data_IF_082531113003
#
_entry.id   IF_082531113003
#
_cell.length_a   1.000
_cell.length_b   1.000
_cell.length_c   1.000
_cell.angle_alpha   90.00
_cell.angle_beta   90.00
_cell.angle_gamma   90.00
#
_symmetry.space_group_name_H-M   'P 1'
#
loop_
_entity.id
_entity.type
_entity.pdbx_description
1 polymer ?
#
# COMPACT_ATOMS: atom_id res chain seq x y z
N UNK A 1 -10.56 4.40 11.37
CA UNK A 1 -10.15 2.60 11.76
C UNK A 1 -8.74 2.23 10.96
N UNK A 2 -8.34 0.73 11.33
CA UNK A 2 -7.26 0.67 9.94
C UNK A 2 -7.75 -0.66 10.01
N UNK A 3 -7.42 -1.26 8.83
CA UNK A 3 -7.59 -2.66 8.14
C UNK A 3 -6.19 -3.11 7.43
N UNK A 4 -5.87 -4.56 7.47
CA UNK A 4 -4.57 -5.18 6.98
C UNK A 4 -5.13 -5.66 5.58
N UNK A 5 -3.73 -5.71 4.38
CA UNK A 5 -3.78 -6.38 3.41
C UNK A 5 -2.36 -7.40 3.56
N UNK A 6 -2.24 -8.58 3.16
CA UNK A 6 -1.26 -9.27 2.95
C UNK A 6 -0.96 -9.29 1.75
N UNK A 7 0.97 -9.24 1.79
CA UNK A 7 1.41 -8.55 0.58
C UNK A 7 1.49 -9.81 -0.02
N UNK A 8 1.43 -11.10 0.07
CA UNK A 8 1.13 -12.44 -0.79
C UNK A 8 0.20 -12.21 -1.43
N UNK A 9 -0.97 -11.40 -0.97
CA UNK A 9 -2.52 -11.13 -1.77
C UNK A 9 -2.43 -10.00 -2.72
N UNK A 10 -1.18 -9.24 -2.80
CA UNK A 10 -0.98 -8.41 -3.85
C UNK A 10 0.24 -8.38 -4.90
N UNK A 11 -0.63 -8.25 -6.01
CA UNK A 11 0.70 -7.85 -7.17
C UNK A 11 2.00 -7.43 -7.17
N UNK A 12 2.98 -7.98 -7.15
CA UNK A 12 4.60 -7.28 -7.00
C UNK A 12 5.02 -7.38 -8.17
N UNK A 13 5.62 -6.35 -8.42
CA UNK A 13 6.55 -5.73 -9.66
C UNK A 13 7.82 -5.61 -9.17
N UNK A 14 8.57 -6.10 -9.20
CA UNK A 14 10.55 -6.04 -9.40
C UNK A 14 10.81 -5.23 -10.16
N UNK A 15 11.19 -3.95 -9.81
CA UNK A 15 11.81 -3.07 -10.89
C UNK A 15 13.07 -2.38 -10.67
N UNK A 16 14.18 -2.32 -11.37
CA UNK A 16 15.45 -2.23 -11.33
C UNK A 16 15.47 -1.09 -10.90
N UNK A 17 16.79 -0.26 -9.92
CA UNK A 17 16.96 0.95 -9.52
C UNK A 17 16.03 1.38 -8.16
N UNK A 18 15.76 0.02 -7.61
CA UNK A 18 14.60 0.27 -6.34
C UNK A 18 13.31 0.71 -6.82
N UNK A 19 12.65 0.90 -8.00
CA UNK A 19 11.53 1.20 -8.55
C UNK A 19 10.61 0.30 -8.69
N UNK A 20 10.54 -0.99 -7.41
CA UNK A 20 9.85 -2.16 -7.36
C UNK A 20 8.57 -1.81 -6.72
N UNK A 21 7.13 -1.78 -6.85
CA UNK A 21 6.12 -1.61 -6.78
C UNK A 21 4.93 -3.10 -6.13
N UNK A 22 4.42 -2.55 -5.51
CA UNK A 22 2.88 -3.38 -5.43
C UNK A 22 2.06 -3.08 -5.69
N UNK A 23 0.76 -3.14 -6.19
CA UNK A 23 -1.11 -2.95 -6.55
C UNK A 23 -1.36 -3.35 -5.40
N UNK A 24 -1.90 -2.54 -4.58
CA UNK A 24 -2.51 -2.43 -3.56
C UNK A 24 -4.26 -1.96 -3.34
N UNK A 25 -5.11 -2.87 -3.53
CA UNK A 25 -6.52 -2.33 -3.72
C UNK A 25 -6.51 -1.81 -2.17
N UNK A 26 -7.28 -0.76 -2.17
CA UNK A 26 -7.49 0.29 -0.58
C UNK A 26 -9.00 -0.53 -0.22
N UNK A 27 -8.56 -0.97 1.12
CA UNK A 27 -9.96 -1.96 1.56
C UNK A 27 -10.89 -0.64 2.05
N UNK A 28 -10.73 0.45 1.83
CA UNK A 28 -12.01 1.35 2.73
C UNK A 28 -12.61 2.06 1.10
N UNK A 29 -12.20 2.06 0.03
CA UNK A 29 -12.69 2.76 -0.76
C UNK A 29 -12.92 1.84 -2.41
N UNK A 30 -11.92 0.73 -2.24
CA UNK A 30 -11.67 -0.40 -3.80
C UNK A 30 -10.80 0.40 -4.57
N UNK A 31 -10.15 1.34 -4.46
CA UNK A 31 -9.28 2.11 -5.26
C UNK A 31 -8.11 0.90 -5.58
N UNK A 32 -7.36 1.11 -6.70
CA UNK A 32 -6.43 0.20 -6.69
C UNK A 32 -5.56 1.51 -6.56
N UNK A 33 -3.83 1.40 -5.92
CA UNK A 33 -2.84 2.05 -5.85
C UNK A 33 -1.50 1.65 -5.99
N UNK A 34 -0.87 2.10 -6.54
CA UNK A 34 0.64 2.06 -7.30
C UNK A 34 1.39 2.18 -5.76
N UNK A 35 2.07 1.07 -4.92
CA UNK A 35 3.04 1.45 -3.88
C UNK A 35 4.12 0.91 -4.02
N UNK A 36 5.13 1.88 -4.48
CA UNK A 36 6.40 1.52 -4.67
C UNK A 36 7.19 0.89 -3.23
N UNK A 37 7.66 -0.10 -3.28
CA UNK A 37 8.40 -0.89 -1.87
C UNK A 37 9.08 0.55 -1.15
N UNK A 38 10.19 1.05 -1.84
CA UNK A 38 10.89 2.07 -0.45
C UNK A 38 9.64 3.03 -0.20
N UNK A 39 8.83 3.43 -0.85
CA UNK A 39 8.01 4.55 -0.33
C UNK A 39 6.84 4.12 1.21
N UNK A 40 6.56 2.74 0.89
CA UNK A 40 5.61 1.91 2.11
C UNK A 40 6.64 1.66 2.99
N UNK A 41 7.40 1.38 2.92
CA UNK A 41 8.45 1.20 4.06
C UNK A 41 9.12 2.26 5.29
N UNK A 42 8.98 3.97 4.46
CA UNK A 42 9.54 4.94 5.00
C UNK A 42 7.67 5.69 5.75
N UNK A 43 7.09 6.76 4.54
CA UNK A 43 6.00 7.24 5.17
C UNK A 43 4.72 6.60 4.89
N UNK A 44 4.59 5.52 4.06
CA UNK A 44 3.63 5.40 3.50
C UNK A 44 2.95 5.52 1.76
N UNK A 45 2.20 5.52 1.34
CA UNK A 45 1.71 5.82 0.33
C UNK A 45 -0.35 6.08 0.61
N UNK A 46 -0.40 7.15 0.45
CA UNK A 46 -2.24 8.07 0.09
C UNK A 46 -2.54 7.42 -0.88
N UNK A 47 -3.85 7.00 -0.27
CA UNK A 47 -4.53 6.54 -1.11
C UNK A 47 -5.38 7.51 -2.28
N UNK A 48 -5.58 7.53 -3.36
CA UNK A 48 -5.75 8.75 -4.00
C UNK A 48 -7.28 9.23 -3.80
N UNK A 49 -8.18 8.33 -3.75
CA UNK A 49 -10.24 8.67 -3.21
C UNK A 49 -10.19 8.82 -1.61
N UNK A 50 -9.71 7.86 -0.91
CA UNK A 50 -9.97 8.20 0.40
C UNK A 50 -8.69 8.93 1.20
N UNK A 51 -7.89 8.80 1.09
CA UNK A 51 -7.08 9.71 1.27
C UNK A 51 -6.34 9.20 2.50
N UNK A 52 -6.83 7.66 3.07
CA UNK A 52 -6.13 6.64 3.84
C UNK A 52 -4.59 6.34 3.54
N UNK A 53 -3.71 6.41 4.31
CA UNK A 53 -2.33 5.59 4.45
C UNK A 53 -2.37 4.22 4.60
N UNK A 54 -1.75 3.98 3.67
CA UNK A 54 -1.24 2.39 3.38
C UNK A 54 0.41 2.64 3.31
N UNK A 55 1.01 1.63 4.39
CA UNK A 55 1.91 1.76 5.12
C UNK A 55 2.14 -0.07 4.63
N UNK A 56 3.59 -0.68 4.43
CA UNK A 56 3.57 -1.81 4.87
C UNK A 56 4.71 -1.68 5.90
N UNK A 57 3.85 -3.23 6.84
CA UNK A 57 4.82 -3.45 7.86
C UNK A 57 4.60 -5.35 7.98
N UNK A 58 5.99 -5.56 8.61
CA UNK A 58 6.53 -7.33 8.42
C UNK A 58 5.68 -7.73 7.54
N UNK A 59 5.50 -7.58 6.13
CA UNK A 59 4.76 -9.20 5.11
C UNK A 59 3.23 -8.54 5.02
N UNK A 60 2.77 -7.63 5.72
CA UNK A 60 1.35 -6.94 5.36
C UNK A 60 1.01 -5.24 4.89
N UNK A 61 0.42 -5.09 4.07
CA UNK A 61 0.02 -3.87 4.27
C UNK A 61 -1.02 -3.26 4.93
N UNK A 62 -0.72 -2.28 5.94
CA UNK A 62 -1.79 -1.15 7.20
C UNK A 62 -2.19 -0.36 6.42
N UNK A 63 -3.48 -0.02 6.27
CA UNK A 63 -4.40 0.90 6.38
C UNK A 63 -4.86 1.47 6.45
N UNK A 64 -4.47 2.69 6.96
CA UNK A 64 -4.98 3.60 8.32
C UNK A 64 -6.07 4.70 7.59
N UNK A 65 -7.50 4.69 7.77
CA UNK A 65 -8.10 5.85 7.45
C UNK A 65 -8.31 6.99 8.60
N UNK A 66 -7.87 8.30 7.87
CA UNK A 66 -8.14 9.15 8.73
C UNK A 66 -9.09 9.94 8.89
N UNK A 67 -10.37 9.66 8.75
CA UNK A 67 -11.91 9.86 9.55
C UNK A 67 -11.65 9.72 10.55
#
# INVERSE_FOLDING_TARGET
MEKSVKVCDCNYYPEANGKSYYIVECPFCGCINTVYAWSARSNGKRCERCKAIIRQKFGEFIVKDRS
#
